data_IF_691286519618
#
_entry.id   IF_691286519618
#
_cell.length_a   1.000
_cell.length_b   1.000
_cell.length_c   1.000
_cell.angle_alpha   90.00
_cell.angle_beta   90.00
_cell.angle_gamma   90.00
#
_symmetry.space_group_name_H-M   'P 1'
#
loop_
_entity.id
_entity.type
_entity.pdbx_description
1 polymer ?
#
# COMPACT_ATOMS: atom_id res chain seq x y z
N UNK A 1 -17.52 22.88 2.21
CA UNK A 1 -16.19 22.17 1.46
C UNK A 1 -17.10 21.25 0.62
N UNK A 2 -16.26 21.77 -0.60
CA UNK A 2 -16.99 21.55 -2.16
C UNK A 2 -16.94 20.12 -2.44
N UNK A 3 -18.03 19.53 -2.60
CA UNK A 3 -17.53 17.73 -3.24
C UNK A 3 -16.97 18.04 -4.13
N UNK A 4 -15.55 17.34 -3.91
CA UNK A 4 -14.62 17.02 -5.43
C UNK A 4 -14.87 15.87 -5.78
N UNK A 5 -15.44 16.18 -7.42
CA UNK A 5 -16.69 15.22 -7.75
C UNK A 5 -15.35 14.29 -8.48
N UNK A 6 -15.51 12.93 -8.43
CA UNK A 6 -14.65 11.72 -9.15
C UNK A 6 -13.50 12.22 -10.18
N UNK A 7 -13.98 12.68 -11.15
CA UNK A 7 -13.85 13.24 -12.29
C UNK A 7 -12.32 14.34 -12.14
N UNK A 8 -12.84 14.99 -11.35
CA UNK A 8 -11.64 16.10 -10.91
C UNK A 8 -10.51 15.42 -9.76
N UNK A 9 -10.93 14.40 -9.46
CA UNK A 9 -9.92 12.98 -8.22
C UNK A 9 -9.39 12.96 -9.47
N UNK A 10 -10.03 12.05 -10.71
CA UNK A 10 -8.96 11.22 -12.12
C UNK A 10 -7.80 12.07 -12.73
N UNK A 11 -8.47 13.66 -12.53
CA UNK A 11 -7.92 14.05 -13.40
C UNK A 11 -6.44 14.99 -12.85
N UNK A 12 -6.57 15.06 -11.55
CA UNK A 12 -5.42 15.28 -10.80
C UNK A 12 -4.80 14.01 -10.01
N UNK A 13 -4.89 12.77 -10.44
CA UNK A 13 -4.13 11.53 -10.26
C UNK A 13 -4.02 11.69 -11.57
N UNK A 14 -4.06 11.45 -12.93
CA UNK A 14 -3.32 11.56 -13.68
C UNK A 14 -2.24 12.44 -13.88
N UNK A 15 -2.40 13.90 -13.62
CA UNK A 15 -1.24 14.83 -13.53
C UNK A 15 -0.02 14.42 -12.60
N UNK A 16 -0.79 13.58 -11.40
CA UNK A 16 0.45 12.96 -10.95
C UNK A 16 1.09 11.54 -11.62
N UNK A 17 0.52 10.70 -11.77
CA UNK A 17 -0.06 9.39 -12.26
C UNK A 17 1.53 9.93 -13.86
N UNK A 18 1.43 10.69 -14.57
CA UNK A 18 2.10 10.96 -16.24
C UNK A 18 3.34 10.81 -15.75
N UNK A 19 3.96 11.97 -15.03
CA UNK A 19 5.17 11.94 -14.61
C UNK A 19 6.03 10.62 -13.76
N UNK A 20 5.43 9.36 -13.49
CA UNK A 20 5.86 8.45 -12.42
C UNK A 20 6.12 7.29 -13.56
N UNK A 21 4.67 7.40 -14.98
CA UNK A 21 4.53 6.32 -16.02
C UNK A 21 5.84 6.91 -16.68
N UNK A 22 6.62 8.32 -17.14
CA UNK A 22 7.63 8.77 -17.57
C UNK A 22 8.37 7.74 -16.47
N UNK A 23 9.00 8.50 -15.93
CA UNK A 23 9.78 7.12 -15.45
C UNK A 23 9.86 6.21 -15.33
N UNK A 24 9.18 5.51 -15.28
CA UNK A 24 8.94 3.86 -15.10
C UNK A 24 9.11 3.19 -16.57
N UNK A 25 8.71 4.14 -17.87
CA UNK A 25 8.70 3.76 -19.31
C UNK A 25 10.65 4.48 -19.32
N UNK A 26 11.40 5.48 -18.83
CA UNK A 26 12.60 5.62 -19.38
C UNK A 26 13.56 4.32 -18.07
N UNK A 27 12.93 3.41 -17.74
CA UNK A 27 14.11 2.54 -16.78
C UNK A 27 13.33 1.53 -17.14
N UNK A 28 12.70 0.78 -18.12
CA UNK A 28 12.21 -0.02 -18.53
C UNK A 28 11.24 -1.15 -17.63
N UNK A 29 10.46 -0.41 -16.79
CA UNK A 29 9.56 -0.54 -15.56
C UNK A 29 8.43 -1.65 -15.97
N UNK A 30 8.04 -2.47 -15.99
CA UNK A 30 6.83 -2.69 -16.85
C UNK A 30 5.78 -2.82 -15.63
N UNK A 31 4.43 -2.27 -16.42
CA UNK A 31 3.38 -2.13 -15.74
C UNK A 31 3.40 -3.29 -14.59
N UNK A 32 3.18 -4.53 -14.72
CA UNK A 32 3.28 -5.66 -13.21
C UNK A 32 4.06 -4.96 -12.60
N UNK A 33 5.10 -4.69 -12.63
CA UNK A 33 6.12 -4.42 -11.41
C UNK A 33 5.48 -2.84 -10.37
N UNK A 34 4.96 -2.07 -11.71
CA UNK A 34 4.48 -0.77 -11.45
C UNK A 34 2.65 -0.80 -10.24
N UNK A 35 2.90 -1.90 -11.02
CA UNK A 35 0.82 -2.75 -10.01
C UNK A 35 1.07 -3.30 -9.08
N UNK A 36 2.14 -3.92 -8.83
CA UNK A 36 2.93 -5.12 -7.68
C UNK A 36 3.34 -3.45 -6.42
N UNK A 37 4.00 -2.78 -7.12
CA UNK A 37 4.74 -1.37 -5.99
C UNK A 37 3.31 -0.78 -5.71
N UNK A 38 1.97 -0.44 -6.48
CA UNK A 38 0.91 0.05 -6.12
C UNK A 38 0.33 -0.35 -5.25
N UNK A 39 0.11 -1.77 -5.20
CA UNK A 39 -0.45 -2.79 -4.10
C UNK A 39 -0.39 -2.49 -2.85
N UNK A 40 1.45 -2.63 -2.69
CA UNK A 40 1.56 -2.26 -1.97
C UNK A 40 1.33 -1.06 -0.81
N UNK A 41 1.70 0.06 -2.02
CA UNK A 41 1.20 1.71 -1.35
C UNK A 41 0.19 1.46 -0.56
N UNK A 42 -0.99 0.86 -1.20
CA UNK A 42 -2.31 1.39 -0.61
C UNK A 42 -2.55 0.59 0.03
N UNK A 43 -1.89 -0.83 0.44
CA UNK A 43 -2.24 -1.44 1.48
C UNK A 43 -1.16 -0.81 2.73
N UNK A 44 -0.58 -0.03 2.75
CA UNK A 44 0.29 0.54 3.34
C UNK A 44 -0.53 1.86 3.78
N UNK A 45 -1.08 2.49 3.02
CA UNK A 45 -1.81 3.58 3.39
C UNK A 45 -3.24 3.20 4.20
N UNK A 46 -3.73 2.29 3.40
CA UNK A 46 -5.15 1.87 4.14
C UNK A 46 -4.85 1.42 5.71
N UNK A 47 -3.98 0.49 5.96
CA UNK A 47 -3.08 0.09 7.56
C UNK A 47 -3.12 1.77 8.31
N UNK A 48 -2.44 2.46 7.67
CA UNK A 48 -1.84 3.70 8.43
C UNK A 48 -3.41 4.59 8.80
N UNK A 49 -3.96 4.81 8.04
CA UNK A 49 -5.90 4.79 7.75
C UNK A 49 -6.16 4.13 9.23
N UNK A 50 -6.78 2.69 9.26
CA UNK A 50 -6.82 2.32 10.35
C UNK A 50 -6.47 2.58 11.59
N UNK A 51 -4.79 2.58 11.58
CA UNK A 51 -4.01 3.10 13.12
C UNK A 51 -4.55 4.54 13.35
N UNK A 52 -4.55 5.39 12.74
CA UNK A 52 -4.96 6.79 13.16
C UNK A 52 -6.49 6.62 13.44
N UNK A 53 -7.27 5.96 12.97
CA UNK A 53 -8.57 6.19 13.36
C UNK A 53 -9.28 5.17 14.54
N UNK A 54 -7.75 4.69 14.60
CA UNK A 54 -7.96 3.35 16.12
C UNK A 54 -8.59 2.15 15.66
N UNK A 55 -8.40 1.90 14.71
CA UNK A 55 -9.87 0.90 13.75
C UNK A 55 -9.34 -0.46 14.17
N UNK A 56 -9.43 -1.23 14.31
CA UNK A 56 -9.01 -2.86 14.18
C UNK A 56 -8.43 -3.23 12.67
N UNK A 57 -6.83 -3.91 12.99
CA UNK A 57 -6.64 -3.80 11.40
C UNK A 57 -6.83 -5.09 11.07
N UNK A 58 -6.99 -5.57 9.80
CA UNK A 58 -7.56 -7.28 9.06
C UNK A 58 -7.99 -6.90 8.16
N UNK A 59 -7.11 -7.89 7.58
CA UNK A 59 -7.49 -8.22 6.03
C UNK A 59 -8.16 -7.94 5.38
N UNK A 60 -9.06 -7.87 6.15
CA UNK A 60 -11.18 -7.93 5.39
C UNK A 60 -11.46 -6.16 5.39
N UNK A 61 -10.73 -5.35 6.19
CA UNK A 61 -10.92 -3.78 6.41
C UNK A 61 -9.81 -3.29 5.69
N UNK A 62 -8.55 -3.94 5.54
CA UNK A 62 -7.32 -3.69 4.73
C UNK A 62 -8.18 -3.60 3.00
N UNK A 63 -8.93 -4.85 2.67
CA UNK A 63 -8.97 -5.29 0.97
C UNK A 63 -10.33 -4.19 0.93
N UNK A 64 -11.20 -3.54 2.05
CA UNK A 64 -12.25 -3.07 1.81
C UNK A 64 -11.92 -1.58 1.43
N UNK A 65 -10.96 -1.30 2.20
CA UNK A 65 -10.20 0.45 2.43
C UNK A 65 -9.35 0.48 0.57
N UNK A 66 -8.38 -0.40 0.45
CA UNK A 66 -7.28 -0.47 -0.53
C UNK A 66 -7.79 -0.72 -1.69
N UNK A 67 -8.75 -1.77 -2.25
CA UNK A 67 -9.58 -2.35 -3.02
C UNK A 67 -8.68 -3.42 -3.37
N UNK A 68 -7.36 -4.06 -2.57
CA UNK A 68 -6.56 -4.79 -3.14
C UNK A 68 -7.19 -5.93 -2.79
N UNK A 69 -7.07 -7.47 -3.54
CA UNK A 69 -8.12 -8.64 -3.49
C UNK A 69 -7.24 -9.66 -2.22
N UNK A 70 -8.01 -9.92 -1.02
CA UNK A 70 -7.69 -10.31 -0.29
C UNK A 70 -6.03 -11.82 -0.33
N UNK A 71 -6.27 -12.37 -1.13
CA UNK A 71 -5.24 -12.90 -1.21
C UNK A 71 -4.13 -12.45 -1.45
N UNK A 72 -3.98 -11.27 -1.79
CA UNK A 72 -2.71 -10.21 -2.60
C UNK A 72 -2.25 -9.55 -0.74
N UNK A 73 -3.79 -8.55 -0.89
CA UNK A 73 -3.31 -8.86 1.17
C UNK A 73 -2.42 -9.57 1.80
N UNK A 74 -2.96 -10.63 1.63
CA UNK A 74 -2.31 -11.76 2.30
C UNK A 74 -0.91 -11.97 1.87
N UNK A 75 -0.71 -12.20 0.98
CA UNK A 75 0.73 -12.10 0.38
C UNK A 75 1.53 -11.43 0.85
N UNK A 76 1.47 -10.05 0.79
CA UNK A 76 1.84 -8.40 1.34
C UNK A 76 2.16 -8.73 2.27
N UNK A 77 0.81 -8.28 2.71
CA UNK A 77 0.87 -8.03 4.25
C UNK A 77 1.09 -8.53 5.91
N UNK A 78 0.48 -9.80 5.25
CA UNK A 78 0.84 -10.81 6.87
C UNK A 78 2.07 -11.69 6.46
N UNK A 79 2.44 -12.21 5.35
CA UNK A 79 3.73 -12.66 5.00
C UNK A 79 5.40 -11.40 4.97
N UNK A 80 4.99 -10.28 4.47
CA UNK A 80 5.65 -9.24 5.01
C UNK A 80 6.08 -9.09 6.14
N UNK A 81 5.21 -9.05 7.74
CA UNK A 81 5.37 -8.79 8.61
C UNK A 81 5.85 -9.98 9.31
N UNK A 82 5.68 -11.20 8.66
CA UNK A 82 6.56 -12.11 9.27
C UNK A 82 7.86 -12.53 9.41
N UNK A 83 8.60 -11.71 8.41
CA UNK A 83 9.86 -11.62 7.74
C UNK A 83 10.47 -10.27 8.39
N UNK A 84 9.82 -9.30 9.30
CA UNK A 84 10.62 -8.11 10.06
C UNK A 84 10.65 -8.70 11.27
N UNK A 85 10.02 -9.80 11.89
CA UNK A 85 10.34 -9.80 13.45
C UNK A 85 11.45 -10.80 13.95
N UNK A 86 12.31 -11.37 12.87
CA UNK A 86 13.94 -12.05 13.42
C UNK A 86 14.81 -11.15 13.52
N UNK A 87 14.37 -9.89 13.84
CA UNK A 87 15.44 -8.67 14.40
C UNK A 87 15.33 -7.89 15.14
N UNK A 88 15.29 -8.43 16.68
CA UNK A 88 15.46 -8.37 18.27
C UNK A 88 16.53 -9.32 18.72
N UNK A 89 17.64 -9.62 17.99
CA UNK A 89 18.52 -10.42 18.48
C UNK A 89 18.99 -9.93 19.87
N UNK A 90 18.55 -8.13 20.22
CA UNK A 90 19.34 -7.33 20.88
C UNK A 90 18.10 -7.42 22.97
N UNK A 91 16.96 -8.43 22.33
CA UNK A 91 16.26 -8.98 24.02
C UNK A 91 17.04 -9.99 24.06
N UNK A 92 17.65 -10.75 23.60
CA UNK A 92 18.08 -12.42 24.19
C UNK A 92 19.75 -12.11 25.34
N UNK A 93 20.14 -10.98 25.18
CA UNK A 93 21.27 -10.92 26.03
C UNK A 93 21.28 -10.40 27.47
N UNK A 94 19.71 -10.00 27.70
CA UNK A 94 20.03 -8.82 29.24
C UNK A 94 18.96 -9.85 30.00
N UNK A 95 18.41 -11.10 30.14
CA UNK A 95 18.38 -12.04 30.97
C UNK A 95 19.13 -12.99 31.52
#
# INVERSE_FOLDING_TARGET
>A
MTAITKKIVQECLQVILVPIARFCVRNALPLKDLTEIMKKALIQAAVSELRNTGQPISVSKIHVMSGVPRLEVNRIYVKGEEKDTDTNVVSRVIA
#
